data_IF_931356703624
#
_entry.id   IF_931356703624
#
_cell.length_a   1.000
_cell.length_b   1.000
_cell.length_c   1.000
_cell.angle_alpha   90.00
_cell.angle_beta   90.00
_cell.angle_gamma   90.00
#
_symmetry.space_group_name_H-M   'P 1'
#
loop_
_entity.id
_entity.type
_entity.pdbx_description
1 polymer ?
#
# COMPACT_ATOMS: atom_id res chain seq x y z
N UNK A 1 9.71 -3.00 -63.05
CA UNK A 1 8.87 -3.72 -62.26
C UNK A 1 9.04 -4.68 -61.20
N UNK A 2 8.57 -4.80 -60.00
CA UNK A 2 8.12 -5.61 -58.89
C UNK A 2 9.62 -5.64 -58.18
N UNK A 3 9.14 -4.72 -57.04
CA UNK A 3 9.87 -4.19 -55.86
C UNK A 3 9.85 -5.65 -54.42
N UNK A 4 10.90 -5.67 -53.90
CA UNK A 4 11.39 -6.91 -53.12
C UNK A 4 11.06 -6.21 -51.50
N UNK A 5 10.43 -6.32 -50.79
CA UNK A 5 9.60 -6.08 -49.46
C UNK A 5 10.71 -6.20 -48.55
N UNK A 6 11.40 -5.44 -47.40
CA UNK A 6 11.79 -6.18 -46.51
C UNK A 6 11.09 -6.30 -45.49
N UNK A 7 11.33 -7.82 -44.86
CA UNK A 7 10.60 -8.13 -43.88
C UNK A 7 11.11 -7.75 -42.71
N UNK A 8 10.00 -6.77 -42.00
CA UNK A 8 10.51 -6.60 -40.60
C UNK A 8 9.77 -6.98 -39.47
N UNK A 9 10.75 -8.04 -39.03
CA UNK A 9 10.94 -8.80 -37.87
C UNK A 9 10.51 -7.82 -36.74
N UNK A 10 9.07 -7.76 -36.38
CA UNK A 10 8.68 -6.77 -34.85
C UNK A 10 8.38 -7.57 -33.81
N UNK A 11 9.56 -7.36 -32.91
CA UNK A 11 9.70 -7.57 -32.11
C UNK A 11 9.19 -7.11 -30.46
N UNK A 12 8.49 -7.76 -30.59
CA UNK A 12 7.37 -7.27 -29.75
C UNK A 12 7.78 -7.24 -28.14
N UNK A 13 8.55 -6.20 -27.42
CA UNK A 13 8.75 -6.46 -26.13
C UNK A 13 7.72 -6.15 -24.90
N UNK A 14 6.46 -6.81 -24.80
CA UNK A 14 6.13 -6.59 -23.89
C UNK A 14 6.63 -6.34 -22.51
N UNK A 15 6.11 -5.28 -22.08
CA UNK A 15 6.74 -4.43 -20.72
C UNK A 15 5.29 -4.61 -20.13
N UNK A 16 5.47 -5.71 -19.34
CA UNK A 16 4.53 -6.30 -17.81
C UNK A 16 4.81 -4.80 -17.18
N UNK A 17 3.59 -4.37 -17.04
CA UNK A 17 3.57 -2.64 -16.17
C UNK A 17 3.24 -3.17 -14.64
N UNK A 18 4.40 -2.89 -14.08
CA UNK A 18 4.59 -3.96 -12.54
C UNK A 18 3.74 -2.36 -11.90
N UNK A 19 2.44 -1.58 -12.22
CA UNK A 19 1.80 -0.47 -11.57
C UNK A 19 1.11 -0.81 -10.35
N UNK A 20 0.77 -2.33 -9.74
CA UNK A 20 0.24 -2.51 -8.78
C UNK A 20 0.43 -2.41 -7.27
N UNK A 21 2.20 -2.18 -7.44
CA UNK A 21 2.90 -2.70 -6.35
C UNK A 21 2.72 -1.11 -5.19
N UNK A 22 2.44 0.07 -6.11
CA UNK A 22 2.08 1.17 -5.07
C UNK A 22 0.86 2.03 -5.19
N UNK A 23 0.15 1.93 -6.07
CA UNK A 23 -1.64 1.88 -5.92
C UNK A 23 -2.74 0.75 -5.50
N UNK A 24 -1.80 -0.13 -4.89
CA UNK A 24 -2.40 -1.21 -4.30
C UNK A 24 -2.49 -1.44 -2.77
N UNK A 25 -2.57 -2.87 -2.03
CA UNK A 25 -2.74 -2.60 -0.78
C UNK A 25 -1.55 -2.09 0.36
N UNK A 26 -0.20 -2.75 -0.78
CA UNK A 26 1.10 -2.53 -0.02
C UNK A 26 2.03 -0.65 0.10
N UNK A 27 1.51 -0.23 -1.51
CA UNK A 27 1.27 1.15 -1.64
C UNK A 27 0.94 2.11 -0.16
N UNK A 28 -0.85 1.82 0.09
CA UNK A 28 -1.35 2.03 0.98
C UNK A 28 -0.87 1.98 2.54
N UNK A 29 -0.16 0.58 2.66
CA UNK A 29 0.40 0.50 4.27
C UNK A 29 1.92 1.23 4.19
N UNK A 30 2.33 1.43 3.27
CA UNK A 30 3.71 2.63 2.55
C UNK A 30 3.14 3.82 3.46
N UNK A 31 2.16 4.46 2.14
CA UNK A 31 1.72 6.04 2.81
C UNK A 31 1.41 6.10 4.20
N UNK A 32 0.84 4.98 4.90
CA UNK A 32 0.47 5.25 6.20
C UNK A 32 1.51 5.28 7.38
N UNK A 33 2.56 3.96 6.85
CA UNK A 33 3.59 4.35 7.65
C UNK A 33 4.49 5.56 7.84
N UNK A 34 4.61 5.83 6.79
CA UNK A 34 5.03 7.38 6.43
C UNK A 34 4.35 8.35 6.73
N UNK A 35 3.14 8.52 7.09
CA UNK A 35 2.02 9.52 8.13
C UNK A 35 2.28 9.09 9.57
N UNK A 36 2.76 8.11 10.39
CA UNK A 36 3.35 7.50 11.75
C UNK A 36 4.22 8.25 11.63
N UNK A 37 5.20 8.31 10.75
CA UNK A 37 7.03 8.42 10.78
C UNK A 37 6.60 10.30 10.87
N UNK A 38 6.05 10.90 10.12
CA UNK A 38 5.97 12.13 9.95
C UNK A 38 5.60 12.97 11.40
N UNK A 39 4.11 12.09 11.83
CA UNK A 39 3.53 11.91 13.36
C UNK A 39 4.74 12.16 14.56
N UNK A 40 5.34 11.30 14.73
CA UNK A 40 6.53 10.88 15.06
C UNK A 40 7.37 12.26 15.57
N UNK A 41 8.31 12.71 13.79
CA UNK A 41 8.93 13.85 14.00
C UNK A 41 8.42 15.27 13.83
N UNK A 42 7.26 15.42 13.58
CA UNK A 42 6.60 16.36 14.06
C UNK A 42 6.42 16.53 15.69
N UNK A 43 6.16 15.39 16.30
CA UNK A 43 5.58 15.38 17.58
C UNK A 43 4.15 15.36 17.74
N UNK A 44 2.99 14.77 16.57
CA UNK A 44 1.91 14.66 16.99
C UNK A 44 1.48 13.49 17.04
N UNK A 45 2.38 12.82 17.52
CA UNK A 45 1.76 12.05 18.09
C UNK A 45 2.93 11.42 19.87
N UNK A 46 2.03 10.71 20.59
CA UNK A 46 2.83 10.12 21.82
C UNK A 46 3.24 8.78 21.33
N UNK A 47 4.38 8.16 22.40
CA UNK A 47 4.74 6.80 22.18
C UNK A 47 3.84 5.65 22.03
N UNK A 48 2.96 6.13 23.33
CA UNK A 48 1.62 5.00 23.17
C UNK A 48 0.55 4.72 21.54
N UNK A 49 0.52 6.18 21.57
CA UNK A 49 -0.62 5.82 20.14
C UNK A 49 0.27 5.96 19.16
N UNK A 50 1.67 5.98 18.32
CA UNK A 50 2.99 5.10 17.70
C UNK A 50 2.70 3.66 18.27
N UNK A 51 3.28 3.39 19.24
CA UNK A 51 2.51 1.86 19.21
C UNK A 51 1.34 1.10 19.32
N UNK A 52 0.26 1.84 19.66
CA UNK A 52 -1.18 0.92 18.52
C UNK A 52 -1.32 1.54 17.33
N UNK A 53 -0.73 2.08 16.87
CA UNK A 53 -0.78 2.71 15.33
C UNK A 53 -0.11 1.62 14.75
N UNK A 54 1.16 1.10 14.94
CA UNK A 54 2.35 0.45 14.33
C UNK A 54 1.74 -1.00 14.51
N UNK A 55 1.07 -1.45 15.69
CA UNK A 55 0.22 -2.94 16.07
C UNK A 55 -0.71 -3.03 15.22
N UNK A 56 -1.35 -2.24 14.72
CA UNK A 56 -2.57 -2.40 13.57
C UNK A 56 -2.10 -2.06 12.26
N UNK A 57 -0.71 -1.52 12.11
CA UNK A 57 -0.34 -2.06 10.81
C UNK A 57 0.24 -2.88 10.54
N UNK A 58 0.41 -4.19 11.29
CA UNK A 58 1.35 -5.27 12.05
C UNK A 58 0.54 -6.11 11.63
N UNK A 59 -0.34 -6.26 12.18
CA UNK A 59 -1.71 -6.63 12.09
C UNK A 59 -2.41 -6.72 10.88
N UNK A 60 -2.35 -6.00 10.07
CA UNK A 60 -3.25 -5.44 8.37
C UNK A 60 -2.19 -6.29 8.06
N UNK A 61 -0.70 -6.57 7.90
CA UNK A 61 0.39 -6.92 6.92
C UNK A 61 0.33 -8.49 7.31
N UNK A 62 -0.20 -8.70 8.68
CA UNK A 62 0.10 -10.46 9.03
C UNK A 62 -1.36 -11.02 7.90
N UNK A 63 -2.29 -10.52 7.81
CA UNK A 63 -3.79 -10.72 7.55
C UNK A 63 -3.52 -10.86 5.68
N UNK A 64 -2.66 -10.09 5.39
CA UNK A 64 -2.35 -9.69 3.85
C UNK A 64 -1.32 -11.18 3.49
N UNK A 65 -0.25 -11.02 4.05
CA UNK A 65 0.47 -12.20 3.95
C UNK A 65 -0.18 -13.44 4.05
N UNK A 66 -1.01 -13.69 4.95
CA UNK A 66 -2.13 -14.84 5.32
C UNK A 66 -3.20 -14.67 3.68
N UNK A 67 -3.72 -13.83 3.29
CA UNK A 67 -4.34 -13.65 1.96
C UNK A 67 -3.83 -14.38 0.86
N UNK A 68 -2.39 -13.53 0.69
CA UNK A 68 -1.44 -14.07 -0.28
C UNK A 68 -1.17 -15.72 -0.44
N UNK A 69 -1.30 -16.21 0.60
CA UNK A 69 -0.72 -17.67 0.59
C UNK A 69 -0.97 -18.52 -0.52
N UNK A 70 -2.14 -18.07 -1.03
CA UNK A 70 -2.48 -18.84 -2.64
C UNK A 70 -1.98 -18.39 -3.73
N UNK A 71 -0.71 -17.33 -3.53
CA UNK A 71 -0.56 -16.34 -4.55
C UNK A 71 -1.03 -15.24 -4.95
N UNK A 72 -2.95 -14.97 -5.04
CA UNK A 72 -3.17 -14.20 -5.66
C UNK A 72 -3.99 -13.49 -4.12
N UNK A 73 -4.76 -11.99 -4.73
CA UNK A 73 -5.54 -11.35 -3.91
C UNK A 73 -6.82 -11.15 -4.67
N UNK A 74 -7.97 -12.62 -4.09
CA UNK A 74 -9.12 -12.04 -4.57
C UNK A 74 -9.91 -11.09 -3.99
N UNK A 75 -11.10 -10.53 -4.72
CA UNK A 75 -11.80 -9.50 -5.27
C UNK A 75 -12.49 -9.12 -3.76
N UNK A 76 -12.83 -10.21 -3.02
CA UNK A 76 -13.61 -9.92 -1.21
C UNK A 76 -12.03 -9.72 0.08
N UNK A 77 -11.22 -10.07 -0.62
CA UNK A 77 -9.51 -9.70 0.58
C UNK A 77 -9.13 -8.82 0.34
N UNK A 78 -9.40 -8.11 -1.10
CA UNK A 78 -8.56 -6.87 -1.17
C UNK A 78 -9.80 -5.93 -0.47
N UNK A 79 -11.02 -6.20 -0.73
CA UNK A 79 -12.37 -5.15 -0.37
C UNK A 79 -12.09 -5.24 1.31
N UNK A 80 -11.77 -6.31 1.73
CA UNK A 80 -11.55 -6.81 3.24
C UNK A 80 -10.16 -6.04 3.88
N UNK A 81 -9.12 -5.99 2.93
CA UNK A 81 -7.72 -5.22 3.38
C UNK A 81 -7.87 -3.61 2.84
N UNK A 82 -8.68 -2.91 1.90
CA UNK A 82 -9.10 -1.61 1.90
C UNK A 82 -10.22 -1.16 3.27
N UNK A 83 -10.71 -1.90 3.35
CA UNK A 83 -11.89 -1.50 4.70
C UNK A 83 -10.76 -1.25 5.90
N UNK A 84 -10.34 -2.32 6.16
CA UNK A 84 -8.57 -2.34 7.57
C UNK A 84 -7.97 -0.89 7.26
N UNK A 85 -7.08 -0.73 5.87
CA UNK A 85 -6.25 0.36 5.78
C UNK A 85 -7.38 1.55 5.87
N UNK A 86 -8.91 1.34 5.48
CA UNK A 86 -9.22 2.73 5.67
C UNK A 86 -9.29 3.16 7.15
N UNK A 87 -10.01 2.19 8.37
CA UNK A 87 -10.21 2.45 9.43
C UNK A 87 -8.45 2.68 10.15
N UNK A 88 -7.60 2.41 9.33
CA UNK A 88 -6.64 2.52 10.07
C UNK A 88 -6.04 3.86 9.60
N UNK A 89 -6.32 4.65 8.68
CA UNK A 89 -6.06 6.05 7.84
C UNK A 89 -6.91 7.20 8.55
N UNK A 90 -8.09 6.73 9.07
CA UNK A 90 -8.82 7.74 9.82
C UNK A 90 -8.02 7.59 11.48
N UNK A 91 -7.99 6.40 11.97
CA UNK A 91 -7.34 6.52 13.50
C UNK A 91 -5.90 7.36 12.98
N UNK A 92 -5.13 7.18 12.41
CA UNK A 92 -3.88 8.26 11.64
C UNK A 92 -4.07 9.51 11.60
N UNK A 93 -5.09 9.94 11.03
CA UNK A 93 -5.84 11.06 10.84
C UNK A 93 -6.12 11.70 12.53
N UNK A 94 -7.10 10.77 13.00
CA UNK A 94 -7.51 11.64 14.33
C UNK A 94 -6.43 11.81 15.47
N UNK A 95 -5.50 10.98 15.14
CA UNK A 95 -4.56 11.25 16.36
C UNK A 95 -3.83 11.88 16.16
N UNK A 96 -2.93 12.48 14.44
CA UNK A 96 -2.20 13.44 14.21
C UNK A 96 -2.80 14.72 14.27
N UNK A 97 -4.01 14.50 14.84
CA UNK A 97 -5.06 15.90 14.32
C UNK A 97 -5.83 16.63 16.09
N UNK A 98 -5.44 15.23 17.08
CA UNK A 98 -6.43 15.43 18.19
C UNK A 98 -5.71 16.31 19.35
N UNK A 99 -4.89 17.17 18.78
CA UNK A 99 -4.27 18.41 19.83
C UNK A 99 -3.44 17.69 20.64
N UNK A 100 -3.08 16.32 21.25
CA UNK A 100 -2.45 15.56 21.77
C UNK A 100 -0.32 15.91 21.07
N UNK A 101 0.18 16.69 22.03
CA UNK A 101 1.34 16.92 21.57
C UNK A 101 2.06 16.45 22.55
N UNK A 102 3.19 15.49 22.25
CA UNK A 102 4.34 15.08 23.05
C UNK A 102 5.65 16.29 23.54
#
# INVERSE_FOLDING_TARGET
>A
MKLLLPLLLALTFSVASNADAHSGVNGRQWHQSARIDAGIARGALTPAETARLGARQARIGHIERHYRADGYLGPYERADLQRRLNRSSAAIWRQTHDRQRW
#
